data_IF_491029124870
#
_entry.id   IF_491029124870
#
_cell.length_a   1.000
_cell.length_b   1.000
_cell.length_c   1.000
_cell.angle_alpha   90.00
_cell.angle_beta   90.00
_cell.angle_gamma   90.00
#
_symmetry.space_group_name_H-M   'P 1'
#
loop_
_entity.id
_entity.type
_entity.pdbx_description
1 polymer ?
#
# COMPACT_ATOMS: atom_id res chain seq x y z
N UNK A 1 -7.13 42.51 9.64
CA UNK A 1 -6.02 42.45 10.70
C UNK A 1 -5.98 40.99 10.44
N UNK A 2 -4.86 40.19 9.83
CA UNK A 2 -4.99 38.84 9.37
C UNK A 2 -3.92 38.14 10.28
N UNK A 3 -4.61 37.19 11.37
CA UNK A 3 -3.31 36.47 11.94
C UNK A 3 -2.93 35.17 11.59
N UNK A 4 -1.87 35.07 10.91
CA UNK A 4 -1.26 33.80 10.37
C UNK A 4 -0.37 33.33 11.49
N UNK A 5 -1.01 32.41 12.69
CA UNK A 5 -0.08 31.51 13.78
C UNK A 5 -0.96 29.87 13.76
N UNK A 6 -0.59 29.00 12.95
CA UNK A 6 -0.87 27.84 12.82
C UNK A 6 0.03 26.93 12.33
N UNK A 7 1.57 27.23 12.74
CA UNK A 7 2.62 26.18 12.20
C UNK A 7 3.08 25.32 13.31
N UNK A 8 2.72 24.34 13.21
CA UNK A 8 2.55 22.70 13.83
C UNK A 8 4.11 22.46 13.95
N UNK A 9 4.07 22.82 15.35
CA UNK A 9 5.71 21.90 15.69
C UNK A 9 6.12 20.62 15.13
N UNK A 10 6.81 20.39 14.34
CA UNK A 10 7.43 18.95 13.90
C UNK A 10 7.79 18.97 15.13
N UNK A 11 7.41 17.40 15.47
CA UNK A 11 7.94 16.93 17.19
C UNK A 11 9.28 16.63 16.70
N UNK A 12 10.28 17.07 17.21
CA UNK A 12 11.72 16.98 17.09
C UNK A 12 12.19 15.82 17.48
N UNK A 13 11.31 14.90 18.36
CA UNK A 13 11.96 13.33 18.44
C UNK A 13 11.92 12.68 16.97
N UNK A 14 10.71 12.87 15.89
CA UNK A 14 11.12 12.50 14.92
C UNK A 14 11.83 12.83 13.38
N UNK A 15 11.82 13.96 13.70
CA UNK A 15 13.22 14.86 13.02
C UNK A 15 14.71 14.20 13.45
N UNK A 16 14.94 13.93 14.62
CA UNK A 16 15.72 13.37 15.12
C UNK A 16 16.37 11.99 15.04
N UNK A 17 15.13 11.04 14.69
CA UNK A 17 15.42 9.81 14.21
C UNK A 17 15.17 9.92 12.72
N UNK A 18 14.76 10.40 12.23
CA UNK A 18 15.03 10.94 10.58
C UNK A 18 16.61 10.98 10.26
N UNK A 19 17.34 11.84 10.86
CA UNK A 19 18.44 12.61 10.60
C UNK A 19 19.64 11.25 11.63
N UNK A 20 18.82 10.64 12.36
CA UNK A 20 20.13 9.36 12.94
C UNK A 20 20.10 8.20 11.88
N UNK A 21 18.80 8.27 11.30
CA UNK A 21 18.62 6.98 9.81
C UNK A 21 19.61 7.28 9.15
N UNK A 22 19.35 8.77 8.39
CA UNK A 22 20.05 9.08 7.03
C UNK A 22 21.49 9.35 7.89
N UNK A 23 22.08 9.97 9.06
CA UNK A 23 23.66 9.89 9.49
C UNK A 23 24.29 7.93 9.41
N UNK A 24 23.38 7.20 9.82
CA UNK A 24 23.68 5.82 10.01
C UNK A 24 23.94 5.18 8.57
N UNK A 25 23.43 5.88 7.21
CA UNK A 25 23.94 5.97 6.17
C UNK A 25 24.82 6.71 5.80
N UNK A 26 25.46 7.23 6.30
CA UNK A 26 26.61 8.25 6.04
C UNK A 26 28.14 7.61 6.30
N UNK A 27 27.80 6.89 7.40
CA UNK A 27 29.04 6.40 8.11
C UNK A 27 29.39 4.82 7.55
N UNK A 28 30.43 4.99 7.05
CA UNK A 28 31.58 3.70 6.72
C UNK A 28 31.82 3.57 5.27
N UNK A 29 32.95 3.52 5.19
CA UNK A 29 34.05 3.50 3.95
C UNK A 29 33.81 2.17 3.57
N UNK A 30 33.93 0.97 4.18
CA UNK A 30 34.50 -0.16 3.60
C UNK A 30 33.88 -1.33 3.84
N UNK A 31 32.18 -1.50 3.40
CA UNK A 31 31.18 -2.34 2.76
C UNK A 31 30.93 -2.74 1.65
N UNK A 32 31.07 -4.24 1.30
CA UNK A 32 30.43 -4.69 -0.02
C UNK A 32 28.85 -3.55 -0.73
N UNK A 33 29.09 -3.27 -1.37
CA UNK A 33 27.63 -2.53 -1.49
C UNK A 33 27.18 -3.47 -3.36
N UNK A 34 25.97 -3.57 -2.91
CA UNK A 34 25.00 -4.03 -3.98
C UNK A 34 24.36 -3.45 -4.45
N UNK A 35 23.54 -3.53 -5.60
CA UNK A 35 22.25 -2.56 -6.57
C UNK A 35 21.72 -3.52 -7.09
N UNK A 36 20.56 -3.82 -6.73
CA UNK A 36 19.50 -4.85 -7.53
C UNK A 36 18.64 -3.42 -8.17
N UNK A 37 17.88 -4.45 -9.32
CA UNK A 37 16.91 -3.94 -9.78
C UNK A 37 15.70 -5.42 -9.86
N UNK A 38 14.49 -4.59 -9.71
CA UNK A 38 13.60 -5.99 -9.30
C UNK A 38 11.97 -6.26 -10.49
N UNK A 39 11.69 -6.77 -10.55
CA UNK A 39 10.16 -6.82 -11.19
C UNK A 39 9.48 -7.78 -9.83
N UNK A 40 8.02 -7.27 -9.88
CA UNK A 40 7.38 -8.34 -8.96
C UNK A 40 5.61 -8.51 -9.57
N UNK A 41 5.24 -9.03 -9.50
CA UNK A 41 4.09 -9.64 -9.63
C UNK A 41 3.53 -10.75 -8.59
N UNK A 42 2.17 -10.27 -8.23
CA UNK A 42 1.18 -10.48 -7.39
C UNK A 42 0.05 -10.03 -7.06
N UNK A 43 -0.29 -10.08 -5.52
CA UNK A 43 -1.73 -9.70 -5.29
C UNK A 43 -1.49 -8.10 -4.40
N UNK A 44 -2.65 -7.22 -4.47
CA UNK A 44 -2.87 -6.06 -3.54
C UNK A 44 -4.22 -6.26 -3.06
N UNK A 45 -4.60 -6.07 -1.51
CA UNK A 45 -5.88 -6.41 -1.42
C UNK A 45 -5.98 -5.21 -0.24
N UNK A 46 -7.51 -4.96 -0.37
CA UNK A 46 -8.09 -4.05 0.05
C UNK A 46 -8.51 -4.21 1.92
N UNK A 47 -8.04 -3.49 2.88
CA UNK A 47 -8.53 -3.85 3.95
C UNK A 47 -9.11 -2.56 4.70
N UNK A 48 -10.37 -2.73 5.02
CA UNK A 48 -11.30 -1.44 5.35
C UNK A 48 -12.96 -1.71 6.04
N UNK A 49 -13.57 -0.86 5.50
CA UNK A 49 -14.92 -1.17 5.69
C UNK A 49 -15.76 -2.14 4.88
N UNK A 50 -15.57 -2.46 3.57
CA UNK A 50 -15.86 -3.63 3.05
C UNK A 50 -15.37 -5.13 3.08
N UNK A 51 -14.91 -5.39 4.64
CA UNK A 51 -13.86 -6.63 4.99
C UNK A 51 -14.92 -7.75 4.74
N UNK A 52 -14.61 -9.05 4.09
CA UNK A 52 -15.38 -9.66 4.47
C UNK A 52 -15.02 -10.93 5.78
N UNK A 53 -15.74 -12.18 6.05
CA UNK A 53 -15.70 -12.69 7.64
C UNK A 53 -14.47 -13.14 8.19
N UNK A 54 -13.58 -13.71 7.50
CA UNK A 54 -13.02 -14.12 7.35
C UNK A 54 -11.60 -13.70 6.58
N UNK A 55 -10.23 -13.57 7.14
CA UNK A 55 -8.94 -13.66 7.21
C UNK A 55 -8.74 -14.13 5.75
N UNK A 56 -8.50 -15.34 5.06
CA UNK A 56 -8.49 -16.14 3.68
C UNK A 56 -9.41 -15.35 2.72
N UNK A 57 -10.92 -15.32 3.19
CA UNK A 57 -11.68 -14.69 2.20
C UNK A 57 -11.82 -13.74 1.67
N UNK A 58 -11.88 -12.54 2.87
CA UNK A 58 -11.11 -11.15 2.75
C UNK A 58 -10.14 -11.26 1.84
N UNK A 59 -9.24 -11.86 1.80
CA UNK A 59 -7.56 -11.60 1.56
C UNK A 59 -7.73 -12.16 -0.26
N UNK A 60 -8.49 -13.24 -0.45
CA UNK A 60 -8.42 -13.85 -1.81
C UNK A 60 -9.61 -13.06 -2.33
N UNK A 61 -10.61 -12.67 -1.76
CA UNK A 61 -11.86 -11.96 -2.18
C UNK A 61 -11.87 -10.55 -2.29
N UNK A 62 -11.05 -9.52 -1.76
CA UNK A 62 -10.70 -8.55 -1.60
C UNK A 62 -9.37 -8.17 -3.03
N UNK A 63 -8.69 -9.65 -2.71
CA UNK A 63 -7.37 -8.81 -4.57
C UNK A 63 -7.86 -8.59 -5.77
N UNK A 64 -6.84 -8.16 -6.15
CA UNK A 64 -6.45 -7.77 -7.75
C UNK A 64 -4.93 -8.24 -7.64
N UNK A 65 -4.92 -7.74 -9.09
CA UNK A 65 -3.81 -8.40 -9.83
C UNK A 65 -2.75 -6.90 -9.15
N UNK A 66 -1.07 -7.56 -9.19
CA UNK A 66 -0.53 -6.18 -8.63
C UNK A 66 0.92 -6.97 -9.39
N UNK A 67 1.26 -5.35 -9.60
CA UNK A 67 3.01 -5.45 -10.17
C UNK A 67 3.74 -5.03 -9.47
N UNK A 68 4.96 -4.78 -9.07
CA UNK A 68 5.91 -4.31 -8.61
C UNK A 68 7.35 -3.78 -9.45
N UNK A 69 7.79 -2.68 -9.41
CA UNK A 69 9.39 -2.94 -9.77
C UNK A 69 9.98 -1.77 -8.82
N UNK A 70 11.04 -2.35 -8.57
CA UNK A 70 12.00 -1.50 -7.63
C UNK A 70 13.19 -1.60 -7.79
N UNK A 71 13.95 -0.69 -7.19
CA UNK A 71 15.72 -0.14 -7.19
C UNK A 71 16.19 -0.59 -5.97
N UNK A 72 17.12 -1.47 -5.65
CA UNK A 72 17.82 -1.26 -4.22
C UNK A 72 18.97 -1.37 -4.46
N UNK A 73 19.92 -0.44 -3.03
CA UNK A 73 20.64 -0.07 -3.11
C UNK A 73 21.37 -1.02 -1.29
N UNK A 74 22.03 -1.56 -1.38
CA UNK A 74 22.61 -2.10 -0.01
C UNK A 74 23.63 -1.55 0.46
N UNK A 75 23.82 -0.97 1.74
CA UNK A 75 24.81 -1.15 2.48
C UNK A 75 25.22 -2.09 3.43
N UNK A 76 26.69 -3.03 2.69
CA UNK A 76 27.12 -3.83 3.72
C UNK A 76 25.86 -5.22 3.22
N UNK A 77 25.78 -6.06 4.27
CA UNK A 77 24.88 -7.13 4.12
C UNK A 77 23.75 -7.41 5.24
N UNK A 78 23.39 -6.26 5.45
CA UNK A 78 22.13 -6.06 6.34
C UNK A 78 21.52 -5.24 6.20
N UNK A 79 21.91 -4.07 5.68
CA UNK A 79 21.05 -2.71 5.57
C UNK A 79 20.68 -2.68 3.56
N UNK A 80 19.44 -1.97 3.61
CA UNK A 80 19.34 -1.68 2.27
C UNK A 80 17.75 -0.77 1.86
N UNK A 81 18.12 0.46 1.22
CA UNK A 81 17.13 1.36 0.56
C UNK A 81 16.77 0.72 -0.74
N UNK A 82 15.56 0.85 -0.65
CA UNK A 82 14.67 0.52 -1.70
C UNK A 82 14.04 1.52 -2.27
N UNK A 83 13.57 1.92 -3.37
CA UNK A 83 12.28 3.03 -4.18
C UNK A 83 12.29 1.64 -5.31
N UNK A 84 10.83 1.75 -4.67
CA UNK A 84 9.87 1.06 -5.40
C UNK A 84 8.62 1.92 -5.93
N UNK A 85 7.75 1.11 -7.50
CA UNK A 85 6.48 1.50 -7.86
C UNK A 85 6.09 0.57 -7.82
N UNK A 86 4.53 0.48 -7.19
CA UNK A 86 3.81 -0.30 -7.30
C UNK A 86 2.21 0.54 -8.44
N UNK A 87 1.72 -0.93 -9.15
CA UNK A 87 0.70 -0.99 -9.46
C UNK A 87 -0.44 -1.93 -9.60
N UNK A 88 -1.36 -1.68 -8.97
CA UNK A 88 -2.39 -2.38 -8.60
C UNK A 88 -3.68 -2.62 -8.60
N UNK A 89 -4.52 -3.43 -7.97
CA UNK A 89 -5.93 -3.34 -8.36
C UNK A 89 -6.58 -3.81 -6.72
N UNK A 90 -7.30 -3.03 -6.41
CA UNK A 90 -8.24 -3.62 -5.18
C UNK A 90 -9.31 -3.65 -5.26
N UNK A 91 -10.56 -3.93 -4.42
CA UNK A 91 -12.04 -4.29 -4.63
C UNK A 91 -11.99 -4.52 -2.87
N UNK A 92 -13.58 -4.10 -3.03
CA UNK A 92 -14.86 -4.27 -1.35
C UNK A 92 -15.91 -4.83 -2.22
N UNK A 93 -16.37 -5.61 -1.67
CA UNK A 93 -17.61 -5.99 -1.76
C UNK A 93 -18.39 -6.90 -0.50
N UNK A 94 -19.49 -5.77 -0.28
CA UNK A 94 -20.53 -6.49 0.71
C UNK A 94 -21.61 -7.16 0.93
N UNK A 95 -21.31 -7.96 -0.27
CA UNK A 95 -22.05 -9.34 -0.53
C UNK A 95 -20.97 -10.50 -0.13
N UNK A 96 -19.97 -10.34 0.39
CA UNK A 96 -19.18 -11.47 0.58
C UNK A 96 -19.09 -11.30 2.36
N UNK A 97 -19.90 -10.39 2.63
CA UNK A 97 -20.17 -9.51 4.53
C UNK A 97 -20.72 -11.22 5.08
N UNK A 98 -20.50 -11.69 5.87
CA UNK A 98 -21.43 -12.15 7.10
C UNK A 98 -22.54 -11.51 7.66
N UNK A 99 -21.97 -10.04 7.99
CA UNK A 99 -22.88 -9.08 8.97
C UNK A 99 -24.32 -8.75 7.92
N UNK A 100 -25.19 -8.59 8.13
CA UNK A 100 -26.67 -8.38 7.55
C UNK A 100 -26.50 -6.54 7.41
N UNK A 101 -26.09 -6.19 8.11
CA UNK A 101 -26.09 -4.93 8.09
C UNK A 101 -24.89 -4.42 6.70
N UNK A 102 -23.97 -4.68 6.39
CA UNK A 102 -23.30 -4.88 5.52
C UNK A 102 -24.08 -5.46 4.31
N UNK A 103 -24.49 -6.37 4.13
CA UNK A 103 -25.19 -7.53 3.47
C UNK A 103 -26.42 -6.37 2.66
N UNK A 104 -27.22 -5.49 3.37
CA UNK A 104 -28.16 -4.58 3.45
C UNK A 104 -27.28 -3.66 2.72
N UNK A 105 -26.65 -3.20 2.67
CA UNK A 105 -25.90 -1.78 2.40
C UNK A 105 -25.56 -2.24 1.02
N UNK A 106 -25.35 -3.35 0.20
CA UNK A 106 -25.19 -3.54 -0.55
C UNK A 106 -24.10 -2.93 -1.89
N UNK A 107 -23.11 -2.44 -1.11
CA UNK A 107 -22.49 -1.53 -1.82
C UNK A 107 -20.72 -2.72 -2.59
N UNK A 108 -20.75 -2.31 -3.11
CA UNK A 108 -18.88 -2.17 -3.94
C UNK A 108 -18.54 -1.13 -4.48
N UNK A 109 -16.84 -1.94 -4.66
CA UNK A 109 -16.18 -0.90 -5.00
C UNK A 109 -15.10 -1.91 -5.88
N UNK A 110 -13.90 -0.89 -6.81
CA UNK A 110 -12.78 -1.31 -7.33
C UNK A 110 -12.18 0.17 -7.58
N UNK A 111 -11.10 -0.28 -7.36
CA UNK A 111 -9.70 0.81 -7.81
C UNK A 111 -8.63 0.40 -8.07
N UNK A 112 -7.86 0.84 -9.11
CA UNK A 112 -6.70 1.33 -9.40
C UNK A 112 -5.70 2.14 -8.01
N UNK A 113 -4.40 1.09 -7.74
CA UNK A 113 -3.74 1.73 -6.77
C UNK A 113 -2.30 1.83 -7.74
N UNK A 114 -1.89 3.00 -7.76
CA UNK A 114 -0.38 3.41 -7.79
C UNK A 114 0.20 3.79 -6.93
N UNK A 115 1.45 3.54 -6.65
CA UNK A 115 2.34 3.63 -5.44
C UNK A 115 3.59 3.90 -5.87
N UNK A 116 4.68 5.50 -5.26
CA UNK A 116 5.69 5.44 -5.28
C UNK A 116 6.14 5.40 -3.68
N UNK A 117 7.07 4.44 -3.61
CA UNK A 117 7.64 4.33 -2.05
C UNK A 117 9.13 4.05 -1.86
N UNK A 118 9.76 4.70 -0.79
CA UNK A 118 10.88 4.61 -0.48
C UNK A 118 11.11 4.27 0.70
N UNK A 119 11.74 2.80 1.01
CA UNK A 119 11.40 2.10 2.24
C UNK A 119 13.22 1.59 2.60
N UNK A 120 13.33 1.18 3.82
CA UNK A 120 14.41 0.61 4.37
C UNK A 120 14.50 -0.43 4.55
N UNK A 121 15.41 -1.80 4.83
CA UNK A 121 15.08 -2.94 4.85
C UNK A 121 16.14 -3.82 5.94
N UNK A 122 16.22 -3.74 6.53
CA UNK A 122 16.77 -4.38 7.73
C UNK A 122 16.87 -6.10 7.40
N UNK A 123 17.81 -7.10 7.04
CA UNK A 123 18.55 -8.23 6.47
C UNK A 123 18.49 -8.80 8.51
N UNK A 124 17.70 -10.02 8.62
CA UNK A 124 17.73 -10.76 9.97
C UNK A 124 18.98 -11.42 9.88
N UNK A 125 19.53 -12.48 8.52
CA UNK A 125 20.51 -13.24 8.15
C UNK A 125 21.58 -12.13 7.08
N UNK A 126 22.79 -12.08 7.11
CA UNK A 126 23.36 -11.41 6.02
C UNK A 126 23.01 -12.12 4.85
N UNK A 127 22.79 -10.98 3.59
CA UNK A 127 22.60 -11.06 2.27
C UNK A 127 23.84 -11.26 1.73
N UNK A 128 24.25 -12.47 1.00
CA UNK A 128 25.62 -11.96 0.43
C UNK A 128 24.66 -13.29 -1.24
N UNK A 129 25.72 -12.98 -2.37
CA UNK A 129 25.43 -13.29 -3.43
C UNK A 129 26.90 -14.22 -3.86
N UNK A 130 27.71 -14.21 -3.02
CA UNK A 130 29.01 -15.24 -3.03
C UNK A 130 29.05 -17.02 -2.84
N UNK A 131 29.09 -17.59 -3.47
CA UNK A 131 29.13 -18.69 -3.67
C UNK A 131 29.63 -18.96 -1.86
N UNK A 132 29.18 -20.23 -1.37
CA UNK A 132 28.88 -20.41 -0.04
C UNK A 132 28.14 -19.69 0.77
N UNK A 133 27.30 -18.32 0.97
CA UNK A 133 26.62 -17.77 1.28
C UNK A 133 25.67 -18.60 1.69
N UNK A 134 25.03 -17.44 2.75
CA UNK A 134 23.63 -18.09 3.06
C UNK A 134 22.40 -18.22 1.39
N UNK A 135 21.99 -19.48 1.49
CA UNK A 135 20.70 -19.65 0.25
C UNK A 135 19.41 -18.46 0.81
N UNK A 136 19.01 -18.32 1.85
CA UNK A 136 18.05 -17.90 2.17
C UNK A 136 18.34 -16.46 3.18
N UNK A 137 17.87 -15.02 2.94
CA UNK A 137 17.76 -13.87 3.42
C UNK A 137 16.87 -13.13 3.72
N UNK A 138 15.64 -13.11 5.01
CA UNK A 138 15.08 -12.83 5.56
C UNK A 138 14.91 -11.28 6.19
N UNK A 139 14.04 -10.45 5.65
CA UNK A 139 14.00 -9.07 6.04
C UNK A 139 13.00 -8.49 6.67
N UNK A 140 12.95 -7.55 7.29
CA UNK A 140 12.08 -6.20 7.50
C UNK A 140 12.63 -5.20 6.58
N UNK A 141 11.06 -4.41 6.72
CA UNK A 141 11.09 -3.63 5.42
C UNK A 141 10.20 -2.26 5.84
N UNK A 142 10.24 -1.47 6.31
CA UNK A 142 9.80 -0.27 6.65
C UNK A 142 10.10 1.14 5.98
N UNK A 143 8.52 2.09 5.91
CA UNK A 143 9.04 3.23 4.83
C UNK A 143 8.14 4.12 5.17
N UNK A 144 7.78 4.95 4.00
CA UNK A 144 6.90 6.24 3.47
C UNK A 144 6.21 5.64 1.63
N UNK A 145 5.11 6.31 1.73
CA UNK A 145 4.69 6.21 0.43
C UNK A 145 3.68 7.31 -0.09
N UNK A 146 3.83 7.70 -1.10
CA UNK A 146 2.67 8.55 -1.66
C UNK A 146 2.05 7.52 -2.34
N UNK A 147 0.43 7.41 -2.92
CA UNK A 147 -0.27 6.53 -3.60
C UNK A 147 -1.34 7.36 -4.02
N UNK A 148 -2.26 6.90 -5.22
CA UNK A 148 -2.99 7.69 -5.66
C UNK A 148 -4.19 6.67 -6.17
N UNK A 149 -5.50 6.82 -6.18
CA UNK A 149 -6.67 5.94 -6.45
C UNK A 149 -7.32 6.61 -6.99
N UNK A 150 -8.56 5.26 -7.41
CA UNK A 150 -9.32 6.22 -7.77
C UNK A 150 -11.02 5.21 -7.87
N UNK A 151 -11.89 5.27 -6.43
CA UNK A 151 -12.82 4.19 -6.23
C UNK A 151 -13.96 4.49 -7.44
N UNK A 152 -14.62 2.91 -7.94
CA UNK A 152 -15.24 3.10 -9.14
C UNK A 152 -16.22 2.03 -8.71
N UNK A 153 -17.56 2.05 -9.45
CA UNK A 153 -18.76 1.05 -8.89
C UNK A 153 -19.15 0.50 -9.87
N UNK A 154 -19.89 -0.65 -10.58
CA UNK A 154 -20.70 -0.71 -11.54
C UNK A 154 -22.33 -0.79 -11.49
N UNK A 155 -22.45 -0.14 -11.89
CA UNK A 155 -23.92 0.43 -11.90
C UNK A 155 -24.75 0.39 -13.61
N UNK A 156 -25.86 -0.39 -12.88
CA UNK A 156 -26.48 -0.46 -14.36
C UNK A 156 -25.55 -0.64 -15.65
N UNK A 157 -24.93 -1.86 -15.31
CA UNK A 157 -23.54 -2.21 -16.18
C UNK A 157 -23.12 -1.26 -16.99
N UNK A 158 -22.38 -0.01 -16.11
CA UNK A 158 -21.86 0.94 -16.23
C UNK A 158 -20.69 0.95 -15.46
N UNK A 159 -19.75 1.23 -15.63
CA UNK A 159 -18.34 1.98 -14.43
C UNK A 159 -18.41 3.03 -14.47
N UNK A 160 -18.43 3.55 -12.74
CA UNK A 160 -18.87 5.07 -12.46
C UNK A 160 -18.21 4.84 -11.43
N UNK A 161 -17.05 6.63 -11.66
CA UNK A 161 -16.24 6.83 -10.33
C UNK A 161 -16.69 7.28 -9.40
N UNK A 162 -16.83 6.91 -8.33
CA UNK A 162 -17.44 7.85 -6.43
C UNK A 162 -16.92 9.03 -6.11
N UNK A 163 -15.36 8.94 -6.31
CA UNK A 163 -15.16 10.12 -5.65
C UNK A 163 -16.10 11.56 -6.65
N UNK A 164 -16.07 11.82 -7.66
CA UNK A 164 -17.05 13.21 -8.88
C UNK A 164 -18.28 13.27 -7.75
N UNK A 165 -18.67 12.22 -7.54
CA UNK A 165 -20.28 12.19 -6.47
C UNK A 165 -20.92 13.02 -5.38
N UNK A 166 -19.76 12.20 -4.73
CA UNK A 166 -19.57 12.83 -3.42
C UNK A 166 -21.14 12.27 -3.02
N UNK A 167 -20.70 10.99 -2.43
CA UNK A 167 -21.72 10.30 -2.22
C UNK A 167 -22.02 10.29 -0.67
N UNK A 168 -21.43 10.88 0.19
CA UNK A 168 -21.48 11.40 1.69
C UNK A 168 -21.72 12.82 1.47
N UNK A 169 -22.54 13.62 0.50
CA UNK A 169 -22.91 14.66 0.51
C UNK A 169 -21.19 16.10 0.60
N UNK A 170 -20.72 15.10 0.48
CA UNK A 170 -19.39 16.28 -0.29
C UNK A 170 -19.40 17.09 -1.33
N UNK A 171 -18.83 17.95 -0.67
CA UNK A 171 -19.04 19.29 -1.48
C UNK A 171 -20.70 20.33 -1.65
N UNK A 172 -21.67 19.58 -0.71
CA UNK A 172 -22.94 19.70 -0.29
C UNK A 172 -22.84 21.17 0.45
N UNK A 173 -23.14 22.24 0.14
CA UNK A 173 -23.38 23.72 1.93
C UNK A 173 -22.90 23.16 3.05
N UNK A 174 -21.97 23.18 3.98
CA UNK A 174 -22.06 22.91 5.12
C UNK A 174 -21.17 21.61 5.31
N UNK A 175 -21.12 21.15 4.35
CA UNK A 175 -20.51 19.79 4.36
C UNK A 175 -18.88 19.92 3.62
N UNK A 176 -17.68 18.71 4.16
CA UNK A 176 -16.38 18.99 3.37
C UNK A 176 -16.51 19.05 2.17
N UNK A 177 -15.52 19.33 1.60
CA UNK A 177 -15.02 19.20 0.09
C UNK A 177 -14.76 17.59 -0.37
N UNK A 178 -14.63 17.36 -1.44
CA UNK A 178 -15.25 16.12 -2.33
C UNK A 178 -13.13 15.49 -1.33
N UNK A 179 -13.20 14.32 -1.50
CA UNK A 179 -11.91 14.23 -0.94
C UNK A 179 -10.82 13.97 -2.13
N UNK A 180 -9.47 13.65 -1.28
CA UNK A 180 -8.70 13.62 -2.39
C UNK A 180 -7.93 12.64 -2.90
N UNK A 181 -8.11 12.27 -4.26
CA UNK A 181 -7.70 10.42 -4.64
C UNK A 181 -5.77 10.18 -4.54
N UNK A 182 -5.66 11.15 -4.20
CA UNK A 182 -3.95 11.38 -3.25
C UNK A 182 -3.61 11.30 -2.24
N UNK A 183 -2.94 9.93 -1.63
CA UNK A 183 -2.80 10.51 -0.19
C UNK A 183 -1.32 9.70 0.14
N UNK A 184 -0.26 9.93 1.49
CA UNK A 184 0.69 8.87 2.19
C UNK A 184 -0.02 7.81 2.65
N UNK A 185 1.03 6.68 2.84
CA UNK A 185 0.67 5.20 3.86
C UNK A 185 2.27 5.73 4.10
N UNK A 186 2.03 4.66 5.57
CA UNK A 186 3.35 4.10 6.00
C UNK A 186 3.58 2.47 5.78
N UNK A 187 4.06 2.37 5.05
CA UNK A 187 4.48 0.26 4.20
C UNK A 187 5.29 -0.22 5.56
N UNK A 188 4.95 -1.10 6.06
CA UNK A 188 5.92 -1.42 6.67
C UNK A 188 5.58 -3.45 6.95
N UNK A 189 6.62 -4.77 7.16
CA UNK A 189 6.53 -5.73 6.69
C UNK A 189 7.78 -6.42 6.42
N UNK A 190 7.44 -7.97 6.10
CA UNK A 190 9.03 -8.97 6.03
C UNK A 190 8.80 -9.38 4.77
N UNK A 191 9.82 -9.99 4.23
CA UNK A 191 10.69 -10.66 2.89
C UNK A 191 11.78 -11.43 3.38
N UNK A 192 11.40 -12.00 1.93
CA UNK A 192 12.17 -13.51 2.24
C UNK A 192 13.48 -13.42 0.61
N UNK A 193 14.57 -13.06 0.52
CA UNK A 193 15.29 -13.52 -0.65
C UNK A 193 15.86 -15.09 -0.92
N UNK A 194 15.70 -14.93 -1.77
CA UNK A 194 16.30 -16.79 -2.34
C UNK A 194 17.35 -16.60 -3.13
N UNK A 195 18.39 -16.83 -3.43
CA UNK A 195 19.79 -16.70 -3.99
C UNK A 195 19.35 -17.81 -5.06
N UNK A 196 19.58 -17.47 -6.27
CA UNK A 196 19.61 -18.29 -7.03
C UNK A 196 20.96 -19.10 -7.83
N UNK A 197 21.60 -17.34 -8.08
CA UNK A 197 22.44 -17.35 -8.73
C UNK A 197 23.32 -16.13 -8.14
N UNK A 198 24.65 -15.86 -8.52
CA UNK A 198 25.64 -14.72 -8.17
C UNK A 198 24.95 -13.06 -8.85
N UNK A 199 23.81 -13.39 -9.75
CA UNK A 199 23.16 -12.38 -10.09
C UNK A 199 22.17 -12.44 -10.24
N UNK A 200 20.95 -13.40 -9.61
CA UNK A 200 19.97 -13.47 -9.65
C UNK A 200 19.08 -14.13 -8.46
N UNK A 201 18.56 -13.66 -8.21
CA UNK A 201 17.30 -14.07 -6.47
C UNK A 201 15.97 -13.87 -6.84
N UNK A 202 15.22 -14.67 -6.20
CA UNK A 202 13.78 -14.51 -6.19
C UNK A 202 13.25 -14.03 -4.67
N UNK A 203 12.40 -13.29 -4.23
CA UNK A 203 12.17 -12.38 -3.46
C UNK A 203 10.60 -12.70 -3.12
N UNK A 204 10.24 -13.48 -1.72
CA UNK A 204 8.88 -12.90 -1.76
C UNK A 204 8.53 -11.97 -0.65
N UNK A 205 7.43 -11.33 -0.67
CA UNK A 205 7.30 -10.64 0.52
C UNK A 205 5.83 -9.89 1.11
N UNK A 206 5.69 -9.52 1.95
CA UNK A 206 4.30 -9.14 2.54
C UNK A 206 4.54 -8.18 3.39
N UNK A 207 3.69 -6.67 2.20
CA UNK A 207 3.90 -5.38 3.61
C UNK A 207 2.13 -5.13 3.34
N UNK A 208 1.73 -4.71 4.34
CA UNK A 208 1.15 -3.58 4.88
C UNK A 208 1.40 -2.08 4.83
N UNK A 209 -0.04 -1.62 4.33
CA UNK A 209 0.39 0.01 4.25
C UNK A 209 -0.72 0.44 4.94
N UNK A 210 -0.54 1.12 6.09
CA UNK A 210 -1.36 2.36 6.82
C UNK A 210 -1.46 3.24 6.31
N UNK A 211 -2.75 3.48 5.23
CA UNK A 211 -3.35 4.92 4.87
C UNK A 211 -3.40 5.90 5.60
N UNK A 212 -3.54 7.30 5.15
CA UNK A 212 -3.86 8.33 6.02
C UNK A 212 -4.94 8.76 5.19
N UNK A 213 -6.21 8.24 4.95
CA UNK A 213 -6.95 8.40 4.39
C UNK A 213 -8.20 7.12 4.64
N UNK A 214 -9.78 7.48 4.75
CA UNK A 214 -10.74 6.61 4.87
C UNK A 214 -11.41 6.49 3.53
N UNK A 215 -10.77 7.18 2.31
CA UNK A 215 -11.72 6.94 1.62
C UNK A 215 -11.40 5.90 0.42
N UNK A 216 -10.59 4.98 0.54
CA UNK A 216 -9.79 4.34 -0.51
C UNK A 216 -11.32 3.53 -0.79
N UNK A 217 -11.82 3.49 -0.47
CA UNK A 217 -13.11 2.42 -0.92
C UNK A 217 -14.64 3.66 -1.12
N UNK A 218 -14.77 4.70 -0.92
CA UNK A 218 -15.56 6.02 -0.79
C UNK A 218 -16.48 6.05 0.09
N UNK A 219 -15.81 5.22 1.32
CA UNK A 219 -16.52 4.84 2.75
C UNK A 219 -15.85 5.42 3.70
N UNK A 220 -16.33 6.40 4.75
CA UNK A 220 -16.05 7.02 5.80
C UNK A 220 -17.05 7.19 6.79
N UNK A 221 -18.15 8.14 6.56
CA UNK A 221 -18.37 8.77 7.45
C UNK A 221 -20.41 8.34 7.25
N UNK A 222 -21.09 9.05 7.31
CA UNK A 222 -22.58 8.90 7.22
C UNK A 222 -23.52 9.02 5.92
N UNK A 223 -25.12 8.63 6.34
CA UNK A 223 -25.49 8.39 5.19
C UNK A 223 -25.90 10.33 5.09
N UNK A 224 -26.57 10.95 3.97
CA UNK A 224 -27.64 11.64 3.53
C UNK A 224 -29.17 11.67 3.13
N UNK A 225 -29.49 11.92 3.50
CA UNK A 225 -30.87 11.61 3.37
C UNK A 225 -30.98 11.87 1.60
N UNK A 226 -31.86 11.18 1.23
CA UNK A 226 -31.25 10.43 -0.44
C UNK A 226 -32.37 11.89 -1.14
N UNK A 227 -33.35 12.85 -0.51
CA UNK A 227 -33.79 13.97 -1.73
C UNK A 227 -33.19 14.72 -1.32
N UNK A 228 -32.29 15.05 0.05
CA UNK A 228 -30.61 15.97 -0.28
C UNK A 228 -29.58 15.94 -0.73
N UNK A 229 -29.43 14.71 -0.75
CA UNK A 229 -28.40 14.36 -1.50
C UNK A 229 -28.69 14.32 -2.93
N UNK A 230 -29.94 14.16 -3.58
CA UNK A 230 -29.77 13.82 -5.12
C UNK A 230 -30.32 14.98 -5.32
N UNK A 231 -30.59 16.32 -4.71
CA UNK A 231 -31.25 17.31 -4.83
C UNK A 231 -29.84 18.55 -4.77
N UNK A 232 -28.61 17.73 -4.75
CA UNK A 232 -27.44 18.74 -4.46
C UNK A 232 -26.26 18.31 -4.91
N UNK A 233 -26.07 16.81 -5.20
CA UNK A 233 -25.51 16.33 -5.92
C UNK A 233 -25.49 15.43 -7.00
N UNK A 234 -26.77 15.24 -7.31
CA UNK A 234 -27.91 14.93 -8.42
C UNK A 234 -27.95 13.39 -8.02
N UNK A 235 -29.18 12.63 -8.79
CA UNK A 235 -29.88 11.28 -8.31
C UNK A 235 -29.01 9.90 -8.40
N UNK A 236 -27.50 10.20 -9.67
CA UNK A 236 -26.72 8.88 -9.67
C UNK A 236 -25.69 8.93 -8.15
N UNK A 237 -25.69 10.13 -7.73
CA UNK A 237 -25.05 10.45 -6.10
C UNK A 237 -26.16 9.72 -4.79
N UNK A 238 -27.35 9.63 -5.08
CA UNK A 238 -27.99 9.48 -3.83
C UNK A 238 -28.45 7.84 -4.39
N UNK A 239 -28.14 7.11 -5.97
CA UNK A 239 -28.25 5.76 -5.85
C UNK A 239 -27.32 5.13 -5.38
N UNK A 240 -26.04 5.56 -5.72
CA UNK A 240 -24.80 5.15 -5.28
C UNK A 240 -24.19 5.58 -3.76
N UNK A 241 -25.10 6.10 -3.01
CA UNK A 241 -24.70 6.25 -1.67
C UNK A 241 -25.26 5.28 -0.96
N UNK A 242 -26.37 4.67 -1.54
CA UNK A 242 -27.33 3.35 -0.81
C UNK A 242 -27.72 2.74 -1.62
N UNK A 243 -27.43 1.38 -1.48
CA UNK A 243 -27.78 0.46 -2.73
C UNK A 243 -28.90 -0.88 -2.43
N UNK A 244 -29.40 -0.33 -0.69
CA UNK A 244 -30.49 -1.26 -0.07
C UNK A 244 -31.48 -1.87 -0.95
N UNK A 245 -31.71 -0.38 -1.59
CA UNK A 245 -33.29 -1.05 -2.60
C UNK A 245 -33.20 -2.23 -3.40
N UNK A 246 -31.71 -2.00 -4.06
CA UNK A 246 -31.29 -2.94 -5.26
C UNK A 246 -30.71 -4.71 -4.48
N UNK A 247 -30.37 -4.35 -2.74
CA UNK A 247 -30.71 -5.79 -2.00
C UNK A 247 -31.91 -6.10 -1.86
N UNK A 248 -32.89 -5.80 -1.79
CA UNK A 248 -34.55 -5.28 -1.18
C UNK A 248 -35.44 -6.11 -2.10
N UNK A 249 -34.91 -5.70 -3.62
CA UNK A 249 -35.48 -5.90 -5.03
C UNK A 249 -36.65 -5.01 -5.12
N UNK A 250 -36.43 -3.64 -4.39
CA UNK A 250 -37.15 -2.85 -4.64
C UNK A 250 -36.98 -1.43 -5.46
N UNK A 251 -37.99 -1.37 -6.50
CA UNK A 251 -37.80 -0.04 -7.17
C UNK A 251 -37.43 1.26 -6.61
N UNK A 252 -38.54 1.04 -5.54
CA UNK A 252 -38.28 2.69 -4.90
C UNK A 252 -36.55 2.72 -4.14
N UNK A 253 -35.86 3.94 -3.97
CA UNK A 253 -35.04 3.90 -2.96
C UNK A 253 -34.70 3.97 -1.41
N UNK A 254 -34.49 3.26 -0.82
CA UNK A 254 -34.40 3.04 0.57
C UNK A 254 -34.21 4.70 0.92
N UNK A 255 -34.56 5.30 1.82
CA UNK A 255 -34.07 6.44 2.36
C UNK A 255 -34.13 6.20 3.95
N UNK A 256 -32.63 6.85 3.97
CA UNK A 256 -32.51 7.25 5.44
C UNK A 256 -32.28 7.87 6.03
N UNK A 257 -32.29 8.43 7.26
CA UNK A 257 -31.59 9.65 8.12
C UNK A 257 -30.78 10.08 7.65
N UNK A 258 -30.43 11.54 7.82
CA UNK A 258 -29.11 11.83 7.53
C UNK A 258 -28.45 12.26 8.78
N UNK A 259 -27.17 11.55 8.59
CA UNK A 259 -26.31 11.18 10.54
C UNK A 259 -26.75 9.28 10.35
N UNK A 260 -27.25 8.55 10.02
CA UNK A 260 -27.06 7.18 9.85
C UNK A 260 -25.90 7.13 9.54
N UNK A 261 -24.95 5.87 10.06
CA UNK A 261 -23.82 5.92 9.74
C UNK A 261 -24.14 4.60 8.37
N UNK A 262 -22.28 5.31 7.62
CA UNK A 262 -22.40 4.53 6.57
C UNK A 262 -21.12 3.72 6.40
N UNK A 263 -20.26 4.41 6.92
CA UNK A 263 -18.79 3.75 6.76
C UNK A 263 -18.28 3.68 8.48
N UNK A 264 -16.87 3.76 8.58
CA UNK A 264 -15.67 3.67 9.95
C UNK A 264 -14.98 5.00 10.17
N UNK A 265 -15.78 5.66 10.11
CA UNK A 265 -14.39 7.12 10.26
C UNK A 265 -13.59 7.18 11.34
N UNK A 266 -13.75 6.33 12.21
CA UNK A 266 -12.33 6.17 13.30
C UNK A 266 -10.94 5.30 12.87
N UNK A 267 -10.87 4.54 11.99
CA UNK A 267 -9.78 3.87 11.42
C UNK A 267 -9.58 4.22 9.73
N UNK A 268 -9.02 4.40 9.34
CA UNK A 268 -8.06 4.63 8.25
C UNK A 268 -7.86 3.54 7.50
N UNK A 269 -8.04 3.26 5.98
CA UNK A 269 -8.13 2.32 5.13
C UNK A 269 -6.40 1.75 5.28
N UNK A 270 -6.37 -0.11 5.11
CA UNK A 270 -5.47 -0.40 4.96
C UNK A 270 -5.33 -0.92 3.32
N UNK A 271 -4.01 -1.30 3.19
CA UNK A 271 -3.74 -2.39 1.82
C UNK A 271 -2.60 -3.22 1.89
N UNK A 272 -2.65 -4.29 1.36
CA UNK A 272 -1.48 -5.22 1.84
C UNK A 272 -1.22 -5.79 0.08
N UNK A 273 0.29 -5.65 0.29
CA UNK A 273 0.54 -6.56 -1.02
C UNK A 273 1.51 -7.79 -1.05
N UNK A 274 1.42 -8.28 -2.05
CA UNK A 274 2.06 -9.76 -1.61
C UNK A 274 2.72 -10.17 -2.80
N UNK A 275 4.15 -10.42 -2.88
CA UNK A 275 4.87 -9.78 -4.37
C UNK A 275 5.64 -11.13 -4.40
N UNK A 276 5.67 -12.12 -5.57
CA UNK A 276 6.96 -12.71 -5.77
C UNK A 276 7.58 -12.08 -7.01
N UNK A 277 9.01 -11.78 -6.33
CA UNK A 277 10.09 -10.75 -7.25
C UNK A 277 11.07 -11.85 -7.91
N UNK A 278 11.45 -11.29 -8.82
CA UNK A 278 12.78 -11.59 -9.27
C UNK A 278 13.43 -10.55 -9.56
N UNK A 279 14.65 -10.19 -8.81
CA UNK A 279 15.79 -9.85 -8.82
C UNK A 279 16.83 -9.63 -9.38
N UNK A 280 17.60 -8.88 -9.93
CA UNK A 280 18.91 -8.69 -10.48
C UNK A 280 20.48 -7.70 -9.89
N UNK A 281 20.97 -8.46 -9.49
CA UNK A 281 22.22 -7.60 -8.63
C UNK A 281 22.87 -7.33 -9.78
N UNK A 282 23.57 -5.70 -9.42
CA UNK A 282 24.67 -5.44 -10.26
C UNK A 282 25.74 -5.21 -9.06
N UNK A 283 26.88 -5.94 -9.44
CA UNK A 283 27.56 -5.23 -8.30
C UNK A 283 28.51 -4.94 -9.20
N UNK A 284 29.11 -3.31 -8.59
CA UNK A 284 30.47 -2.43 -8.75
C UNK A 284 31.22 -3.03 -8.70
N UNK A 285 31.97 -3.33 -9.78
CA UNK A 285 33.56 -4.03 -10.41
C UNK A 285 34.59 -3.00 -9.38
N UNK A 286 33.90 -2.18 -8.55
CA UNK A 286 35.30 -1.32 -7.24
C UNK A 286 35.01 -2.13 -5.85
N UNK A 287 33.99 -2.86 -5.47
CA UNK A 287 33.68 -3.78 -4.59
C UNK A 287 33.89 -5.24 -4.54
N UNK A 288 34.15 -5.83 -5.71
CA UNK A 288 34.90 -6.73 -5.74
C UNK A 288 36.23 -7.04 -5.17
N UNK A 289 36.99 -6.69 -4.33
CA UNK A 289 38.11 -7.46 -4.28
C UNK A 289 38.06 -8.75 -3.78
N UNK A 290 38.20 -9.56 -5.27
CA UNK A 290 38.42 -11.00 -5.72
C UNK A 290 38.95 -11.71 -4.21
N UNK A 291 38.57 -11.85 -3.09
CA UNK A 291 38.36 -12.74 -2.31
C UNK A 291 38.89 -13.98 -3.28
N UNK A 292 39.64 -14.63 -3.57
CA UNK A 292 39.96 -15.14 -4.50
C UNK A 292 41.21 -15.50 -5.62
N UNK A 293 41.91 -14.20 -5.99
CA UNK A 293 42.80 -14.84 -6.39
C UNK A 293 43.93 -14.79 -5.06
N UNK A 294 43.83 -15.82 -4.42
CA UNK A 294 44.71 -16.34 -3.48
C UNK A 294 46.41 -15.78 -3.91
N UNK A 295 46.88 -14.74 -3.71
CA UNK A 295 48.23 -15.41 -3.53
C UNK A 295 48.64 -16.06 -2.81
N UNK A 296 48.29 -17.37 -2.83
CA UNK A 296 48.53 -18.97 -1.84
C UNK A 296 50.30 -18.54 -3.21
N UNK A 297 50.62 -17.85 -2.24
CA UNK A 297 52.47 -18.12 -2.61
C UNK A 297 52.80 -20.05 -2.02
N UNK A 298 52.49 -20.92 -2.81
CA UNK A 298 53.00 -21.90 -2.99
C UNK A 298 54.35 -21.29 -1.73
N UNK A 299 54.55 -22.21 -0.48
CA UNK A 299 56.22 -22.54 0.27
C UNK A 299 57.07 -23.17 -0.38
N UNK A 300 57.46 -22.62 -1.69
CA UNK A 300 59.19 -23.04 -1.60
C UNK A 300 60.07 -23.44 -0.71
N UNK A 301 59.77 -25.04 -0.66
CA UNK A 301 60.92 -25.69 0.08
C UNK A 301 62.16 -25.66 -0.76
N UNK A 302 63.06 -25.19 -0.31
CA UNK A 302 64.92 -25.17 -0.78
C UNK A 302 65.10 -26.07 0.38
#
# INVERSE_FOLDING_TARGET
MFTVKNCRKMNNKLVICWTFVLVMFLSNKNNAQYSDLGVGLGMTTYWGDMNAPSFATNYFGNSGFGFQAHGRYMKGNRLALRGSFVYGRINGDDSRSNQDWQLQRNLNFRSHLTELAVMGELYILPFSTEPGSNFFAPYLTAGVAAFWFDPKTTYQGREVRLQPLGTEGQGMPGRPAKYSRNSFALPFGLGAKFILTETINLGFEVVIRRSFTDYIDDLSSVYINYDDLSRSNGTLAANLSNRMNEFLGQADPVTLPTGSIRGGAQVDDYYVTTMLTLNFVFTDSKGRKRMGSNDVKCPTFR
#
